data_IF_374089508634
#
_entry.id   IF_374089508634
#
_cell.length_a   1.000
_cell.length_b   1.000
_cell.length_c   1.000
_cell.angle_alpha   90.00
_cell.angle_beta   90.00
_cell.angle_gamma   90.00
#
_symmetry.space_group_name_H-M   'P 1'
#
loop_
_entity.id
_entity.type
_entity.pdbx_description
1 polymer ?
#
# COMPACT_ATOMS: atom_id res chain seq x y z
N UNK A 1 28.46 28.55 -46.95
CA UNK A 1 29.36 28.51 -45.53
C UNK A 1 28.54 28.42 -44.34
N UNK A 2 28.08 27.69 -43.33
CA UNK A 2 27.03 27.23 -42.55
C UNK A 2 27.50 28.69 -41.53
N UNK A 3 26.53 29.57 -41.08
CA UNK A 3 27.23 30.44 -40.14
C UNK A 3 27.07 29.37 -38.67
N UNK A 4 27.96 29.48 -37.62
CA UNK A 4 28.16 28.53 -36.42
C UNK A 4 26.88 29.32 -35.95
N UNK A 5 26.36 28.58 -35.09
CA UNK A 5 25.25 29.53 -34.22
C UNK A 5 25.99 30.17 -32.94
N UNK A 6 25.89 31.26 -32.90
CA UNK A 6 27.00 32.49 -32.26
C UNK A 6 25.86 32.47 -30.69
N UNK A 7 26.50 31.20 -29.69
CA UNK A 7 25.60 31.10 -29.05
C UNK A 7 25.82 32.35 -27.59
N UNK A 8 25.01 32.74 -27.31
CA UNK A 8 25.45 34.00 -26.30
C UNK A 8 26.23 33.18 -25.05
N UNK A 9 26.94 34.81 -24.51
CA UNK A 9 27.71 34.59 -23.38
C UNK A 9 26.91 33.73 -22.21
N UNK A 10 25.69 34.21 -21.67
CA UNK A 10 24.99 33.79 -21.07
C UNK A 10 24.19 31.88 -21.43
N UNK A 11 24.18 31.51 -21.78
CA UNK A 11 23.63 30.34 -22.20
C UNK A 11 25.41 29.52 -22.38
N UNK A 12 26.37 30.49 -22.61
CA UNK A 12 27.65 29.66 -22.21
C UNK A 12 27.62 29.31 -20.84
N UNK A 13 27.74 30.29 -20.21
CA UNK A 13 27.80 30.57 -18.58
C UNK A 13 26.94 29.48 -18.16
N UNK A 14 25.69 29.24 -17.88
CA UNK A 14 24.46 28.27 -17.96
C UNK A 14 24.94 27.18 -18.19
N UNK A 15 24.89 26.84 -19.01
CA UNK A 15 25.32 25.45 -19.78
C UNK A 15 26.86 24.47 -19.14
N UNK A 16 27.53 25.38 -18.61
CA UNK A 16 28.85 25.10 -17.99
C UNK A 16 28.32 24.73 -16.15
N UNK A 17 27.58 25.39 -15.85
CA UNK A 17 26.91 25.66 -14.63
C UNK A 17 25.97 24.42 -14.67
N UNK A 18 25.17 23.86 -15.53
CA UNK A 18 24.03 22.90 -15.98
C UNK A 18 24.62 21.87 -17.11
N UNK A 19 25.74 21.22 -17.04
CA UNK A 19 25.86 20.02 -17.90
C UNK A 19 24.79 19.35 -18.27
N UNK A 20 24.49 19.03 -19.71
CA UNK A 20 23.08 18.73 -20.05
C UNK A 20 24.00 16.96 -20.09
N UNK A 21 23.21 15.57 -18.99
CA UNK A 21 22.94 14.41 -19.04
C UNK A 21 22.11 14.15 -20.33
N UNK A 22 22.08 13.30 -21.03
CA UNK A 22 21.38 12.55 -21.81
C UNK A 22 21.49 10.90 -22.41
N UNK A 23 20.59 10.27 -21.96
CA UNK A 23 21.04 8.78 -22.45
C UNK A 23 19.70 8.43 -23.54
N UNK A 24 20.38 7.38 -24.12
CA UNK A 24 19.44 6.58 -25.18
C UNK A 24 19.38 5.43 -25.10
N UNK A 25 17.70 5.20 -24.40
CA UNK A 25 16.83 3.71 -23.63
C UNK A 25 16.47 3.14 -25.23
N UNK A 26 16.11 2.12 -25.15
CA UNK A 26 15.40 1.62 -26.08
C UNK A 26 13.71 1.78 -25.83
N UNK A 27 12.41 2.25 -26.77
CA UNK A 27 11.53 2.39 -26.00
C UNK A 27 10.73 1.83 -25.19
N UNK A 28 10.72 1.02 -24.85
CA UNK A 28 9.86 -0.01 -23.86
C UNK A 28 10.72 -0.10 -22.68
N UNK A 29 12.07 0.14 -22.75
CA UNK A 29 12.72 1.01 -20.91
C UNK A 29 12.63 2.21 -20.65
N UNK A 30 12.05 3.58 -21.65
CA UNK A 30 12.02 4.49 -21.61
C UNK A 30 10.30 4.56 -21.13
N UNK A 31 9.42 4.05 -21.91
CA UNK A 31 7.55 3.72 -21.40
C UNK A 31 7.93 3.35 -20.10
N UNK A 32 8.54 2.34 -19.83
CA UNK A 32 8.60 1.55 -18.17
C UNK A 32 8.99 2.70 -17.24
N UNK A 33 10.49 3.44 -17.74
CA UNK A 33 10.42 4.44 -16.50
C UNK A 33 9.56 5.61 -16.71
N UNK A 34 9.24 6.42 -17.61
CA UNK A 34 8.11 7.11 -17.53
C UNK A 34 6.88 6.63 -16.80
N UNK A 35 6.41 5.29 -17.08
CA UNK A 35 5.40 4.83 -16.17
C UNK A 35 5.74 4.93 -14.99
N UNK A 36 6.53 4.00 -14.22
CA UNK A 36 7.33 4.36 -13.08
C UNK A 36 7.32 5.81 -12.33
N UNK A 37 7.39 6.68 -12.94
CA UNK A 37 7.42 7.87 -12.58
C UNK A 37 6.27 8.80 -12.56
N UNK A 38 5.26 8.60 -13.25
CA UNK A 38 4.09 8.88 -12.96
C UNK A 38 2.98 7.74 -11.80
N UNK A 39 3.79 6.73 -11.30
CA UNK A 39 3.04 5.78 -10.49
C UNK A 39 3.43 6.74 -8.90
N UNK A 40 4.54 6.92 -8.98
CA UNK A 40 5.43 7.73 -7.43
C UNK A 40 4.66 8.82 -7.37
N UNK A 41 3.72 9.52 -8.32
CA UNK A 41 3.46 10.80 -7.74
C UNK A 41 3.71 11.70 -9.05
N UNK A 42 4.07 11.59 -9.86
CA UNK A 42 4.14 12.26 -11.25
C UNK A 42 5.66 13.01 -11.39
N UNK A 43 6.34 12.40 -10.96
CA UNK A 43 8.25 12.66 -10.43
C UNK A 43 8.93 13.30 -12.02
N UNK A 44 9.61 13.96 -12.14
CA UNK A 44 10.48 14.38 -12.64
C UNK A 44 11.41 13.31 -13.21
N UNK A 45 12.13 13.18 -14.28
CA UNK A 45 13.38 12.55 -14.49
C UNK A 45 14.78 12.99 -13.60
N UNK A 46 14.42 14.85 -13.70
CA UNK A 46 15.60 15.12 -12.80
C UNK A 46 15.07 15.18 -11.49
N UNK A 47 14.26 15.09 -10.71
CA UNK A 47 14.19 14.52 -9.43
C UNK A 47 14.27 13.49 -9.28
N UNK A 48 14.11 12.34 -10.07
CA UNK A 48 14.59 10.99 -9.90
C UNK A 48 16.43 10.58 -9.77
N UNK A 49 16.78 11.77 -10.01
CA UNK A 49 18.17 11.46 -10.46
C UNK A 49 18.73 12.30 -9.20
N UNK A 50 17.84 13.59 -8.93
CA UNK A 50 18.71 14.22 -7.62
C UNK A 50 18.33 13.44 -6.16
N UNK A 51 16.94 12.11 -6.37
CA UNK A 51 16.79 11.55 -5.04
C UNK A 51 17.95 10.25 -4.92
N UNK A 52 18.31 9.62 -6.53
CA UNK A 52 19.11 8.61 -6.56
C UNK A 52 20.80 9.12 -5.73
N UNK A 53 20.94 10.44 -5.74
CA UNK A 53 21.74 11.14 -5.36
C UNK A 53 21.86 11.75 -3.39
N UNK A 54 21.02 11.48 -3.18
CA UNK A 54 20.61 11.69 -2.03
C UNK A 54 20.30 13.60 -1.48
N UNK A 55 20.35 13.91 -2.65
CA UNK A 55 19.86 15.75 -2.77
C UNK A 55 18.74 16.09 -2.89
N UNK A 56 17.60 14.97 -3.31
CA UNK A 56 16.47 15.28 -2.61
C UNK A 56 16.03 14.02 -1.97
N UNK A 57 15.35 14.28 -0.92
CA UNK A 57 14.72 12.84 -0.17
C UNK A 57 12.84 12.83 -0.84
N UNK A 58 13.11 12.27 -1.65
CA UNK A 58 11.07 12.20 -2.41
C UNK A 58 10.81 11.30 -1.24
N UNK A 59 9.97 11.85 -0.34
CA UNK A 59 9.09 10.84 0.35
C UNK A 59 8.18 9.94 -0.40
N UNK A 60 8.93 8.70 -1.07
CA UNK A 60 8.11 8.22 -1.73
C UNK A 60 7.69 6.77 -0.38
N UNK A 61 5.84 6.88 -0.15
CA UNK A 61 5.14 6.33 0.22
C UNK A 61 5.72 4.61 0.72
N UNK A 62 5.94 4.86 2.12
CA UNK A 62 6.54 3.89 2.41
C UNK A 62 5.76 2.39 2.64
N UNK A 63 5.99 1.49 1.66
CA UNK A 63 5.15 0.95 1.40
C UNK A 63 4.80 -0.02 2.66
N UNK A 64 5.48 -0.30 3.69
CA UNK A 64 5.47 -1.15 4.73
C UNK A 64 4.81 -0.49 5.80
N UNK A 65 4.40 1.25 6.20
CA UNK A 65 3.61 2.20 6.69
C UNK A 65 2.08 1.87 6.15
N UNK A 66 2.24 1.75 5.16
CA UNK A 66 0.96 2.03 4.36
C UNK A 66 0.29 0.60 4.46
N UNK A 67 1.10 -0.42 4.14
CA UNK A 67 0.55 -1.75 4.69
C UNK A 67 0.23 -1.96 5.97
N UNK A 68 0.85 -1.98 6.76
CA UNK A 68 0.48 -2.18 8.19
C UNK A 68 -1.15 -1.14 8.88
N UNK A 69 -1.05 -0.04 8.37
CA UNK A 69 -2.06 0.96 8.51
C UNK A 69 -3.23 0.00 7.80
N UNK A 70 -2.81 -0.12 7.13
CA UNK A 70 -4.04 -0.77 6.16
C UNK A 70 -5.07 -2.34 6.19
N UNK A 71 -3.77 -2.91 6.81
CA UNK A 71 -4.04 -4.54 7.64
C UNK A 71 -4.31 -4.49 8.98
N UNK A 72 -4.66 -3.43 9.81
CA UNK A 72 -4.44 -2.71 10.96
C UNK A 72 -6.39 -2.01 10.88
N UNK A 73 -6.70 -1.39 10.02
CA UNK A 73 -7.91 -0.86 10.06
C UNK A 73 -9.08 -2.02 9.34
N UNK A 74 -8.40 -2.97 9.05
CA UNK A 74 -9.38 -4.10 7.77
C UNK A 74 -9.96 -4.94 9.10
N UNK A 75 -8.30 -5.06 9.64
CA UNK A 75 -8.65 -6.25 10.83
C UNK A 75 -9.58 -6.06 11.88
N UNK A 76 -9.34 -4.44 12.24
CA UNK A 76 -10.42 -4.26 13.48
C UNK A 76 -11.68 -3.97 13.12
N UNK A 77 -12.22 -3.53 11.74
CA UNK A 77 -13.36 -3.71 11.39
C UNK A 77 -13.70 -4.60 11.29
N UNK A 78 -13.09 -5.89 10.82
CA UNK A 78 -13.78 -7.47 11.21
C UNK A 78 -14.19 -8.13 12.10
N UNK A 79 -12.78 -7.58 13.16
CA UNK A 79 -13.46 -7.88 14.58
C UNK A 79 -14.88 -7.14 14.99
N UNK A 80 -15.09 -5.56 14.73
CA UNK A 80 -16.22 -5.08 15.47
C UNK A 80 -17.47 -5.37 14.45
N UNK A 81 -17.45 -6.17 13.07
CA UNK A 81 -18.24 -6.66 12.59
C UNK A 81 -18.82 -8.18 12.65
N UNK A 82 -18.04 -8.89 12.97
CA UNK A 82 -18.10 -10.28 12.59
C UNK A 82 -17.23 -10.96 14.21
N UNK A 83 -17.01 -10.60 14.85
CA UNK A 83 -16.27 -10.67 16.43
C UNK A 83 -17.49 -11.45 17.24
N UNK A 84 -17.73 -12.58 17.61
CA UNK A 84 -18.75 -13.39 18.43
C UNK A 84 -18.19 -13.31 20.00
N UNK A 85 -18.69 -12.19 21.07
CA UNK A 85 -19.16 -12.05 21.99
C UNK A 85 -19.74 -12.69 22.80
N UNK A 86 -19.43 -12.87 24.24
CA UNK A 86 -20.59 -12.70 25.08
C UNK A 86 -20.21 -12.57 26.52
N UNK A 87 -21.07 -11.90 27.94
CA UNK A 87 -20.46 -11.25 28.90
C UNK A 87 -20.38 -12.74 29.77
N UNK A 88 -19.38 -12.53 30.97
CA UNK A 88 -19.08 -13.37 31.90
C UNK A 88 -20.13 -13.65 33.27
N UNK A 89 -21.02 -14.15 33.16
CA UNK A 89 -22.16 -14.58 33.87
C UNK A 89 -21.69 -14.56 35.81
N UNK A 90 -20.15 -14.48 35.94
CA UNK A 90 -19.50 -14.19 37.43
C UNK A 90 -19.58 -12.69 37.48
N UNK A 91 -18.50 -12.07 36.37
CA UNK A 91 -18.18 -11.03 36.85
C UNK A 91 -18.84 -9.98 35.32
N UNK A 92 -19.68 -10.28 34.94
CA UNK A 92 -20.07 -9.44 33.95
C UNK A 92 -19.24 -8.56 33.11
N UNK A 93 -17.82 -8.79 32.88
CA UNK A 93 -16.88 -8.15 31.68
C UNK A 93 -16.91 -9.20 30.39
N UNK A 94 -17.09 -8.38 29.36
CA UNK A 94 -16.71 -9.00 27.97
C UNK A 94 -15.64 -10.09 27.61
N UNK A 95 -16.08 -11.22 27.15
CA UNK A 95 -15.35 -11.86 26.57
C UNK A 95 -15.18 -12.30 25.47
N UNK A 96 -13.87 -12.16 24.72
CA UNK A 96 -14.18 -12.05 22.98
C UNK A 96 -14.08 -13.98 22.70
N UNK A 97 -14.75 -14.24 21.92
CA UNK A 97 -14.31 -15.75 21.33
C UNK A 97 -13.42 -16.27 19.84
N UNK A 98 -12.31 -16.63 20.73
CA UNK A 98 -11.41 -16.81 19.63
C UNK A 98 -11.32 -18.14 19.07
N UNK A 99 -10.87 -18.04 17.41
CA UNK A 99 -11.08 -19.35 16.62
C UNK A 99 -10.64 -20.66 17.65
N UNK A 100 -10.89 -21.42 17.16
CA UNK A 100 -10.59 -23.06 18.12
C UNK A 100 -11.15 -23.16 19.44
N UNK A 101 -11.01 -21.98 20.37
CA UNK A 101 -11.10 -21.78 22.15
C UNK A 101 -12.04 -22.72 22.47
N UNK A 102 -12.12 -22.82 23.66
CA UNK A 102 -13.13 -23.52 24.11
C UNK A 102 -14.42 -23.22 24.15
N UNK A 103 -14.28 -21.83 24.60
CA UNK A 103 -15.58 -20.77 24.33
C UNK A 103 -16.07 -21.70 22.91
N UNK A 104 -15.29 -21.26 22.10
CA UNK A 104 -15.79 -21.04 20.25
C UNK A 104 -16.77 -23.00 20.15
N UNK A 105 -15.61 -23.88 20.72
CA UNK A 105 -15.79 -25.36 20.42
C UNK A 105 -17.35 -25.71 21.45
N UNK A 106 -17.38 -25.04 22.28
CA UNK A 106 -18.59 -24.69 23.02
C UNK A 106 -20.25 -24.44 22.50
N UNK A 107 -20.01 -23.29 21.82
CA UNK A 107 -20.99 -22.66 20.79
C UNK A 107 -20.91 -23.56 19.73
N UNK A 108 -20.21 -24.08 19.13
CA UNK A 108 -20.88 -25.25 18.03
C UNK A 108 -21.40 -26.16 18.62
N UNK A 109 -21.09 -26.93 19.57
CA UNK A 109 -21.19 -28.28 20.21
C UNK A 109 -22.82 -27.74 20.57
N UNK A 110 -23.04 -27.14 21.20
CA UNK A 110 -24.34 -26.18 22.05
C UNK A 110 -25.12 -26.41 20.76
N UNK A 111 -25.17 -25.45 19.49
CA UNK A 111 -25.92 -25.28 17.84
C UNK A 111 -25.92 -26.87 17.50
N UNK A 112 -25.28 -27.82 17.34
CA UNK A 112 -25.39 -28.94 17.01
C UNK A 112 -26.02 -29.96 17.84
N UNK A 113 -26.19 -29.83 19.32
CA UNK A 113 -27.00 -30.21 20.51
C UNK A 113 -28.04 -30.21 20.32
N UNK A 114 -29.15 -28.97 19.95
CA UNK A 114 -30.11 -27.74 19.56
C UNK A 114 -30.55 -28.39 18.26
N UNK A 115 -29.63 -28.89 17.47
CA UNK A 115 -30.63 -29.23 16.34
C UNK A 115 -30.61 -28.20 15.23
N UNK A 116 -29.87 -27.32 15.49
CA UNK A 116 -29.55 -26.27 14.60
C UNK A 116 -28.41 -26.50 13.41
N UNK A 117 -29.34 -25.65 12.28
CA UNK A 117 -29.15 -25.86 10.56
C UNK A 117 -29.39 -25.99 9.21
N UNK A 118 -28.88 -25.47 8.45
CA UNK A 118 -29.73 -25.01 7.77
C UNK A 118 -31.03 -25.01 7.11
N UNK A 119 -32.05 -23.90 6.82
CA UNK A 119 -33.21 -23.92 6.37
C UNK A 119 -33.78 -25.54 5.99
N UNK A 120 -32.64 -25.57 4.46
CA UNK A 120 -33.38 -26.75 3.85
C UNK A 120 -32.93 -28.04 4.33
N UNK A 121 -32.13 -28.02 5.39
CA UNK A 121 -31.91 -29.79 6.41
C UNK A 121 -32.95 -29.60 7.06
N UNK A 122 -33.73 -28.58 7.42
CA UNK A 122 -35.12 -29.03 8.27
C UNK A 122 -35.95 -28.78 7.64
N UNK A 123 -36.78 -28.96 6.32
CA UNK A 123 -37.33 -29.00 5.73
C UNK A 123 -37.88 -30.20 5.05
N UNK A 124 -38.50 -31.17 5.53
CA UNK A 124 -38.90 -32.33 5.12
C UNK A 124 -40.50 -32.35 4.94
#
# INVERSE_FOLDING_TARGET
MVKGNHKPPSRVKYEKGHPTLSCRLNKDTHDLLKQRLEDLGGLSFADFVKDSLGLLQLKMPDIEEIKETASGEGYDQAMEEYQIWYYCAVCQKRIDVEPNSDSHKAIIGYMKEHGWGHASCHEH
#
